data_IF_927162260917
#
_entry.id   IF_927162260917
#
_cell.length_a   1.000
_cell.length_b   1.000
_cell.length_c   1.000
_cell.angle_alpha   90.00
_cell.angle_beta   90.00
_cell.angle_gamma   90.00
#
_symmetry.space_group_name_H-M   'P 1'
#
loop_
_entity.id
_entity.type
_entity.pdbx_description
1 polymer ?
#
# COMPACT_ATOMS: atom_id res chain seq x y z
N UNK A 1 -21.77 11.38 4.15
CA UNK A 1 -21.66 10.14 2.90
C UNK A 1 -21.24 9.15 3.44
N UNK A 2 -21.77 8.11 2.81
CA UNK A 2 -21.55 6.60 3.22
C UNK A 2 -19.90 6.39 2.58
N UNK A 3 -19.37 5.50 3.24
CA UNK A 3 -18.41 5.12 2.68
C UNK A 3 -17.92 4.29 1.24
N UNK A 4 -18.91 3.51 0.98
CA UNK A 4 -19.55 2.95 -0.35
C UNK A 4 -18.92 3.36 -1.42
N UNK A 5 -19.07 4.85 -1.49
CA UNK A 5 -18.50 5.37 -2.88
C UNK A 5 -17.22 5.81 -2.89
N UNK A 6 -16.54 5.79 -1.74
CA UNK A 6 -14.93 6.14 -1.75
C UNK A 6 -14.78 4.84 -2.20
N UNK A 7 -15.07 4.23 -1.28
CA UNK A 7 -14.53 2.23 -1.69
C UNK A 7 -14.50 2.51 -3.10
N UNK A 8 -15.83 2.65 -3.91
CA UNK A 8 -15.62 2.04 -5.41
C UNK A 8 -14.81 3.40 -5.97
N UNK A 9 -14.68 4.24 -5.58
CA UNK A 9 -13.73 5.12 -6.16
C UNK A 9 -11.95 4.12 -6.23
N UNK A 10 -11.43 4.46 -4.67
CA UNK A 10 -10.38 3.49 -4.39
C UNK A 10 -10.27 2.27 -5.01
N UNK A 11 -11.48 1.36 -5.37
CA UNK A 11 -11.80 -0.04 -5.73
C UNK A 11 -10.75 0.00 -7.58
N UNK A 12 -11.56 0.97 -8.16
CA UNK A 12 -11.13 1.34 -9.61
C UNK A 12 -9.85 1.95 -9.84
N UNK A 13 -9.39 3.10 -8.94
CA UNK A 13 -7.92 3.40 -9.32
C UNK A 13 -7.33 2.62 -9.12
N UNK A 14 -7.50 1.71 -8.01
CA UNK A 14 -6.37 0.60 -8.37
C UNK A 14 -6.16 -0.45 -8.80
N UNK A 15 -7.29 -1.10 -9.37
CA UNK A 15 -7.25 -1.73 -10.08
C UNK A 15 -6.83 -1.41 -11.67
N UNK A 16 -7.34 -0.42 -12.18
CA UNK A 16 -6.41 0.38 -12.54
C UNK A 16 -4.68 0.68 -13.07
N UNK A 17 -4.36 1.28 -11.58
CA UNK A 17 -3.22 1.32 -11.28
C UNK A 17 -2.34 -0.06 -11.45
N UNK A 18 -3.01 -1.35 -11.43
CA UNK A 18 -2.27 -2.60 -11.02
C UNK A 18 -2.20 -3.35 -12.48
N UNK A 19 -3.45 -2.90 -13.44
CA UNK A 19 -3.40 -3.52 -14.87
C UNK A 19 -2.52 -2.37 -15.59
N UNK A 20 -2.82 -0.94 -15.55
CA UNK A 20 -1.48 -0.56 -16.07
C UNK A 20 0.24 -1.05 -16.11
N UNK A 21 0.55 -1.44 -14.88
CA UNK A 21 1.56 -1.94 -14.61
C UNK A 21 2.40 -2.73 -15.15
N UNK A 22 1.28 -3.99 -15.73
CA UNK A 22 1.47 -5.46 -16.46
C UNK A 22 1.59 -4.61 -17.99
N UNK A 23 1.08 -4.08 -18.15
CA UNK A 23 0.98 -3.23 -20.00
C UNK A 23 2.58 -2.99 -19.91
N UNK A 24 3.45 -2.14 -18.65
CA UNK A 24 4.53 -1.54 -18.95
C UNK A 24 5.44 -2.74 -19.00
N UNK A 25 5.15 -3.61 -18.88
CA UNK A 25 6.36 -4.88 -18.67
C UNK A 25 6.95 -5.21 -19.84
N UNK A 26 8.39 -4.65 -20.36
CA UNK A 26 8.91 -5.34 -21.41
C UNK A 26 8.53 -7.04 -21.67
N UNK A 27 8.17 -7.50 -23.31
CA UNK A 27 9.00 -8.59 -23.77
C UNK A 27 10.39 -9.02 -24.14
N UNK A 28 10.37 -10.30 -23.88
CA UNK A 28 11.69 -10.80 -24.00
C UNK A 28 11.83 -10.91 -25.48
N UNK A 29 13.29 -10.28 -26.05
CA UNK A 29 13.63 -10.44 -27.29
C UNK A 29 13.58 -11.74 -27.59
N UNK A 30 13.77 -12.65 -27.28
CA UNK A 30 13.83 -13.77 -27.95
C UNK A 30 12.54 -15.07 -27.10
N UNK A 31 11.99 -15.89 -27.91
CA UNK A 31 11.11 -16.89 -26.85
C UNK A 31 11.78 -17.77 -26.18
N UNK A 32 13.22 -17.31 -25.48
CA UNK A 32 14.11 -18.54 -24.88
C UNK A 32 13.77 -18.22 -23.17
N UNK A 33 14.29 -19.20 -22.83
CA UNK A 33 14.83 -18.82 -20.99
C UNK A 33 16.15 -17.97 -20.68
N UNK A 34 16.64 -17.54 -21.78
CA UNK A 34 17.77 -16.30 -21.86
C UNK A 34 16.83 -15.33 -21.73
N UNK A 35 16.24 -15.20 -22.88
CA UNK A 35 15.60 -13.81 -22.85
C UNK A 35 14.72 -13.63 -22.18
N UNK A 36 13.79 -14.72 -21.42
CA UNK A 36 13.39 -14.56 -20.08
C UNK A 36 14.05 -14.11 -18.91
N UNK A 37 15.12 -14.54 -18.55
CA UNK A 37 16.13 -13.95 -17.72
C UNK A 37 16.50 -12.64 -17.71
N UNK A 38 16.57 -11.93 -19.20
CA UNK A 38 17.08 -10.66 -19.20
C UNK A 38 15.92 -10.00 -18.81
N UNK A 39 14.76 -10.28 -18.54
CA UNK A 39 13.39 -9.18 -18.32
C UNK A 39 13.14 -9.42 -17.13
N UNK A 40 13.92 -10.79 -16.20
CA UNK A 40 13.76 -11.36 -14.55
C UNK A 40 13.28 -10.05 -13.77
N UNK A 41 14.70 -9.02 -13.59
CA UNK A 41 14.49 -8.23 -12.69
C UNK A 41 13.18 -7.01 -12.71
N UNK A 42 12.59 -6.56 -14.00
CA UNK A 42 11.94 -5.81 -14.30
C UNK A 42 10.22 -7.14 -13.69
N UNK A 43 10.55 -7.96 -14.09
CA UNK A 43 9.02 -9.00 -13.40
C UNK A 43 9.47 -9.19 -11.67
N UNK A 44 10.35 -9.14 -11.55
CA UNK A 44 10.33 -8.94 -9.47
C UNK A 44 9.76 -7.61 -9.23
N UNK A 45 10.29 -6.08 -9.86
CA UNK A 45 9.97 -4.78 -9.59
C UNK A 45 8.33 -4.86 -9.80
N UNK A 46 7.87 -5.20 -11.09
CA UNK A 46 6.64 -5.91 -10.93
C UNK A 46 5.46 -6.05 -9.80
N UNK A 47 6.29 -7.52 -9.51
CA UNK A 47 6.24 -8.11 -8.29
C UNK A 47 5.78 -7.58 -7.32
N UNK A 48 6.98 -6.59 -7.04
CA UNK A 48 7.12 -5.78 -5.76
C UNK A 48 5.85 -4.87 -5.94
N UNK A 49 5.37 -4.56 -6.61
CA UNK A 49 4.66 -2.84 -6.93
C UNK A 49 3.14 -3.61 -6.96
N UNK A 50 2.70 -4.82 -7.18
CA UNK A 50 1.40 -5.34 -7.44
C UNK A 50 1.23 -5.74 -5.79
N UNK A 51 2.35 -6.23 -5.33
CA UNK A 51 2.07 -6.94 -3.76
C UNK A 51 1.78 -5.60 -2.88
N UNK A 52 2.79 -4.54 -2.70
CA UNK A 52 2.49 -3.19 -2.69
C UNK A 52 1.11 -2.75 -2.31
N UNK A 53 1.03 -2.45 -3.70
CA UNK A 53 -0.78 -1.54 -3.98
C UNK A 53 -1.61 -2.94 -3.83
N UNK A 54 -1.24 -4.23 -3.10
CA UNK A 54 -2.66 -5.09 -3.05
C UNK A 54 -2.35 -4.43 -1.08
N UNK A 55 -1.03 -4.67 -0.61
CA UNK A 55 -1.30 -4.46 0.56
C UNK A 55 -2.29 -2.86 1.23
N UNK A 56 -1.77 -2.11 0.56
CA UNK A 56 -1.99 -0.85 0.60
C UNK A 56 -4.01 -0.35 0.07
N UNK A 57 -4.20 -1.52 -0.53
CA UNK A 57 -5.91 -1.86 -1.02
C UNK A 57 -6.17 -2.88 -0.19
N UNK A 58 -5.49 -3.36 0.74
CA UNK A 58 -6.32 -4.40 1.60
C UNK A 58 -6.86 -3.63 3.05
N UNK A 59 -5.74 -3.01 3.51
CA UNK A 59 -5.24 -2.52 4.98
C UNK A 59 -6.39 -1.37 4.74
N UNK A 60 -6.79 -0.57 3.29
CA UNK A 60 -7.42 0.32 3.05
C UNK A 60 -9.10 0.22 3.28
N UNK A 61 -9.42 -1.07 2.84
CA UNK A 61 -10.54 -1.95 2.63
C UNK A 61 -11.17 -2.15 4.33
N UNK A 62 -10.25 -2.61 4.84
CA UNK A 62 -10.63 -2.77 6.46
C UNK A 62 -10.56 -1.55 7.25
N UNK A 63 -9.88 -0.54 6.82
CA UNK A 63 -9.85 0.39 7.69
C UNK A 63 -11.15 1.15 7.58
N UNK A 64 -11.65 0.85 6.01
CA UNK A 64 -13.30 1.58 5.82
C UNK A 64 -14.34 1.43 5.97
N UNK A 65 -13.89 0.03 6.13
CA UNK A 65 -14.99 -1.13 6.92
C UNK A 65 -15.42 -0.95 8.29
N UNK A 66 -14.74 -0.02 9.22
CA UNK A 66 -14.92 0.24 10.63
C UNK A 66 -15.57 2.01 10.22
N UNK A 67 -15.89 2.61 9.11
CA UNK A 67 -15.84 3.82 9.18
C UNK A 67 -18.06 3.71 8.80
N UNK A 68 -18.62 4.53 9.60
CA UNK A 68 -20.17 4.76 9.33
C UNK A 68 -20.57 5.43 8.52
N UNK A 69 -19.72 6.75 8.63
CA UNK A 69 -19.33 7.46 7.43
C UNK A 69 -18.43 8.88 7.18
N UNK A 70 -17.83 9.33 6.53
CA UNK A 70 -17.36 10.24 5.65
C UNK A 70 -17.28 11.09 5.39
N UNK A 71 -16.25 12.35 6.06
CA UNK A 71 -16.63 13.67 5.64
C UNK A 71 -15.40 14.26 4.82
N UNK A 72 -15.48 15.81 4.14
CA UNK A 72 -14.51 16.14 3.29
C UNK A 72 -13.18 16.32 3.45
N UNK A 73 -12.67 15.86 4.88
CA UNK A 73 -11.30 15.48 5.22
C UNK A 73 -10.76 13.89 5.02
N UNK A 74 -11.75 12.82 5.32
CA UNK A 74 -11.42 11.50 4.79
C UNK A 74 -11.11 11.48 3.46
N UNK A 75 -12.60 12.51 2.35
CA UNK A 75 -12.40 12.29 0.98
C UNK A 75 -11.09 13.04 0.31
N UNK A 76 -10.49 13.92 0.78
CA UNK A 76 -8.98 14.44 0.46
C UNK A 76 -7.80 13.66 0.91
N UNK A 77 -8.04 13.25 2.35
CA UNK A 77 -6.74 12.42 2.61
C UNK A 77 -6.58 10.98 1.49
N UNK A 78 -8.17 10.54 0.99
CA UNK A 78 -7.86 9.46 0.36
C UNK A 78 -7.58 10.00 -1.03
N UNK A 79 -7.91 10.68 -1.59
CA UNK A 79 -7.36 11.30 -3.08
C UNK A 79 -5.77 11.33 -2.95
N UNK A 80 -4.68 12.04 -1.87
CA UNK A 80 -3.99 12.13 -1.73
C UNK A 80 -3.54 10.79 -1.52
N UNK A 81 -3.91 9.72 -1.12
CA UNK A 81 -3.20 8.07 -1.11
C UNK A 81 -3.33 7.46 -2.73
N UNK A 82 -4.72 7.85 -3.40
CA UNK A 82 -4.88 7.55 -4.65
C UNK A 82 -3.63 8.25 -5.49
N UNK A 83 -3.57 9.80 -5.54
CA UNK A 83 -2.47 10.24 -6.04
C UNK A 83 -1.39 9.55 -6.03
N UNK A 84 -0.52 9.15 -5.26
CA UNK A 84 0.58 8.67 -5.00
C UNK A 84 0.42 6.92 -5.05
N UNK A 85 -0.67 6.40 -5.07
CA UNK A 85 -0.90 4.81 -5.77
C UNK A 85 -0.91 4.90 -7.14
N UNK A 86 -1.29 5.97 -7.91
CA UNK A 86 -1.35 5.86 -9.23
C UNK A 86 -0.08 6.71 -10.16
N UNK A 87 1.41 6.62 -8.97
CA UNK A 87 1.93 7.26 -10.10
C UNK A 87 2.87 6.10 -9.60
N UNK A 88 2.65 4.96 -9.10
CA UNK A 88 3.81 3.67 -9.15
C UNK A 88 4.21 2.89 -10.48
N UNK A 89 2.73 3.07 -11.76
CA UNK A 89 3.70 2.80 -12.96
C UNK A 89 4.08 3.21 -13.79
N UNK A 90 4.33 5.05 -12.85
CA UNK A 90 5.26 5.91 -13.95
C UNK A 90 7.02 5.16 -13.11
N UNK A 91 7.14 5.31 -12.00
CA UNK A 91 8.30 5.00 -11.45
C UNK A 91 8.92 3.82 -12.01
N UNK A 92 7.64 2.79 -11.68
CA UNK A 92 8.51 1.26 -11.94
C UNK A 92 8.94 1.39 -13.81
N UNK A 93 8.35 1.96 -14.57
CA UNK A 93 8.44 2.27 -15.85
C UNK A 93 10.17 2.78 -15.39
N UNK A 94 10.07 3.92 -15.36
CA UNK A 94 11.27 4.75 -15.54
C UNK A 94 12.42 3.85 -14.53
N UNK A 95 12.18 3.19 -13.76
CA UNK A 95 13.28 2.14 -13.06
C UNK A 95 13.84 1.43 -14.19
N UNK A 96 12.29 0.81 -15.04
CA UNK A 96 13.00 -0.12 -16.43
C UNK A 96 13.93 -0.16 -17.11
N UNK A 97 13.53 1.75 -17.71
CA UNK A 97 14.00 2.59 -18.82
C UNK A 97 15.60 2.51 -18.21
N UNK A 98 15.50 3.64 -17.14
CA UNK A 98 17.23 3.86 -16.31
C UNK A 98 17.80 2.37 -16.08
N UNK A 99 17.77 1.71 -16.09
CA UNK A 99 18.13 0.31 -15.84
C UNK A 99 18.74 -0.20 -14.27
N UNK A 100 17.92 0.45 -13.26
CA UNK A 100 18.24 0.31 -11.70
C UNK A 100 19.35 1.38 -11.16
N UNK A 101 19.15 2.95 -12.16
CA UNK A 101 19.72 3.87 -11.28
C UNK A 101 19.39 4.49 -10.11
N UNK A 102 20.05 5.40 -9.61
CA UNK A 102 19.55 6.05 -7.91
C UNK A 102 18.72 6.71 -7.79
N UNK A 103 18.25 7.41 -8.79
CA UNK A 103 17.56 8.51 -8.93
C UNK A 103 15.85 8.05 -9.06
N UNK A 104 16.03 6.77 -10.44
CA UNK A 104 14.24 6.29 -10.15
C UNK A 104 14.28 5.37 -8.79
N UNK A 105 15.41 4.60 -8.30
CA UNK A 105 15.13 3.95 -7.46
C UNK A 105 14.59 4.52 -5.90
N UNK A 106 14.76 6.09 -5.88
CA UNK A 106 14.87 7.29 -4.75
C UNK A 106 13.44 7.95 -5.57
N UNK A 107 12.93 7.55 -6.25
CA UNK A 107 11.70 8.26 -6.93
C UNK A 107 10.71 7.10 -6.08
N UNK A 108 10.98 5.99 -6.79
CA UNK A 108 10.21 4.92 -6.50
C UNK A 108 9.51 4.88 -4.46
N UNK A 109 11.01 5.03 -3.59
CA UNK A 109 10.67 5.35 -2.32
C UNK A 109 10.09 6.60 -2.34
N UNK A 110 9.76 7.73 -2.90
CA UNK A 110 9.66 8.70 -2.36
C UNK A 110 7.41 8.27 -2.79
N UNK A 111 7.48 7.79 -3.77
CA UNK A 111 6.11 7.05 -4.12
C UNK A 111 5.64 6.37 -2.59
N UNK A 112 6.45 5.67 -2.40
CA UNK A 112 5.98 4.49 -1.19
C UNK A 112 6.01 5.41 0.43
N UNK A 113 6.52 6.17 0.07
CA UNK A 113 6.72 7.34 1.52
C UNK A 113 5.59 8.38 1.26
N UNK A 114 5.05 8.39 0.44
CA UNK A 114 3.86 9.85 -0.05
C UNK A 114 2.91 8.69 0.58
N UNK A 115 2.74 7.51 -0.10
CA UNK A 115 1.45 6.89 0.00
C UNK A 115 0.89 6.68 1.34
N UNK A 116 2.70 6.01 2.53
CA UNK A 116 2.28 5.77 3.70
C UNK A 116 2.00 7.01 4.69
N UNK A 117 2.16 8.18 4.22
CA UNK A 117 1.86 9.06 5.02
C UNK A 117 0.81 9.24 4.66
N UNK A 118 0.19 9.22 3.15
CA UNK A 118 -1.39 9.44 2.96
C UNK A 118 -2.46 8.67 3.78
N UNK A 119 -1.51 7.46 3.92
CA UNK A 119 -2.46 5.92 4.31
C UNK A 119 -2.66 7.16 5.87
N UNK A 120 -1.81 7.23 6.53
CA UNK A 120 -1.87 7.54 8.13
C UNK A 120 -2.36 9.18 8.32
N UNK A 121 -2.44 9.23 7.06
CA UNK A 121 -3.50 11.02 7.24
C UNK A 121 -4.35 10.44 7.27
N UNK A 122 -5.10 9.52 6.23
CA UNK A 122 -6.58 9.15 6.31
C UNK A 122 -7.65 8.06 7.37
N UNK A 123 -6.16 8.02 8.32
CA UNK A 123 -6.72 6.70 9.28
C UNK A 123 -7.15 7.75 10.71
N UNK A 124 -5.89 8.96 10.75
CA UNK A 124 -5.75 9.86 11.47
C UNK A 124 -7.58 10.74 11.09
N UNK A 125 -7.75 10.98 10.22
CA UNK A 125 -8.96 11.44 10.04
C UNK A 125 -10.14 10.55 10.32
N UNK A 126 -10.29 9.29 9.76
CA UNK A 126 -10.89 8.51 10.07
C UNK A 126 -11.46 8.72 11.70
N UNK A 127 -10.20 8.58 13.03
CA UNK A 127 -9.98 8.26 13.58
C UNK A 127 -10.87 9.69 14.75
N UNK A 128 -10.17 10.75 14.27
CA UNK A 128 -11.06 11.92 14.35
C UNK A 128 -12.50 12.37 14.28
N UNK A 129 -13.10 11.49 13.23
CA UNK A 129 -14.94 11.73 13.14
C UNK A 129 -15.33 10.73 13.86
N UNK A 130 -14.56 9.51 13.95
CA UNK A 130 -15.40 8.68 15.11
C UNK A 130 -15.42 8.72 16.57
N UNK A 131 -14.15 9.62 16.71
CA UNK A 131 -13.70 9.45 17.96
C UNK A 131 -12.65 8.48 18.47
N UNK A 132 -11.79 8.62 19.79
CA UNK A 132 -10.92 7.67 20.33
C UNK A 132 -11.59 5.93 20.92
N UNK A 133 -12.79 6.09 20.93
CA UNK A 133 -13.31 5.20 21.24
C UNK A 133 -13.83 4.38 20.20
N UNK A 134 -13.75 4.70 19.16
CA UNK A 134 -14.49 3.70 17.82
C UNK A 134 -13.32 3.05 17.42
N UNK A 135 -14.13 1.91 16.59
CA UNK A 135 -13.50 0.67 16.54
C UNK A 135 -12.23 0.87 15.98
N UNK A 136 -12.03 1.83 15.05
CA UNK A 136 -10.64 2.19 14.18
C UNK A 136 -9.53 1.81 15.36
N UNK A 137 -9.85 3.03 16.59
CA UNK A 137 -8.87 3.22 17.02
C UNK A 137 -8.85 2.62 18.58
N UNK A 138 -9.52 1.20 18.54
CA UNK A 138 -9.08 0.16 19.28
C UNK A 138 -8.26 -0.31 18.59
N UNK A 139 -8.80 -0.58 17.49
CA UNK A 139 -8.08 -2.11 16.38
C UNK A 139 -6.43 -1.99 16.36
N UNK A 140 -6.51 -0.46 16.25
CA UNK A 140 -4.63 0.09 15.29
C UNK A 140 -3.94 0.57 16.60
N UNK A 141 -4.62 0.51 18.06
CA UNK A 141 -3.49 1.25 19.19
C UNK A 141 -2.17 2.14 18.50
N UNK A 142 -1.18 1.55 19.31
CA UNK A 142 -0.08 2.25 18.44
C UNK A 142 0.23 1.66 17.13
N UNK A 143 0.35 2.29 15.86
CA UNK A 143 0.55 2.05 15.10
C UNK A 143 2.21 2.12 14.61
N UNK A 144 3.07 1.59 15.62
CA UNK A 144 4.53 1.70 15.56
C UNK A 144 4.94 1.02 13.98
N UNK A 145 4.15 0.11 13.58
CA UNK A 145 4.53 -1.02 12.41
C UNK A 145 4.34 -0.09 10.77
N UNK A 146 3.77 0.93 10.65
CA UNK A 146 3.18 1.89 9.89
C UNK A 146 4.28 3.12 10.13
N UNK A 147 4.50 4.21 11.46
CA UNK A 147 5.96 4.68 11.33
C UNK A 147 7.36 4.19 11.21
N UNK A 148 7.32 2.83 11.69
CA UNK A 148 8.67 2.28 11.37
C UNK A 148 9.13 2.36 10.01
N UNK A 149 8.59 1.63 8.98
CA UNK A 149 7.69 1.56 7.49
C UNK A 149 7.73 3.16 6.75
N UNK A 150 7.71 3.97 7.61
CA UNK A 150 7.70 5.26 6.82
C UNK A 150 9.06 5.86 7.37
N UNK A 151 9.60 5.65 8.16
CA UNK A 151 11.32 6.19 7.97
C UNK A 151 12.71 5.14 7.87
N UNK A 152 11.70 3.79 7.27
CA UNK A 152 12.66 2.98 7.07
C UNK A 152 12.55 3.36 5.18
N UNK A 153 11.56 3.74 4.68
CA UNK A 153 11.45 4.12 2.97
C UNK A 153 12.06 5.55 3.35
N UNK A 154 12.21 6.18 4.21
CA UNK A 154 12.47 7.86 4.11
C UNK A 154 13.75 7.33 4.12
N UNK A 155 14.33 6.35 5.16
CA UNK A 155 16.25 5.68 4.69
C UNK A 155 16.70 5.07 3.53
N UNK A 156 16.10 4.48 3.19
CA UNK A 156 16.41 3.80 1.61
C UNK A 156 15.93 4.54 0.92
N UNK A 157 15.01 5.90 0.80
CA UNK A 157 15.83 6.81 -0.41
C UNK A 157 16.67 7.59 -0.64
N UNK A 158 17.68 7.91 0.86
CA UNK A 158 18.59 8.27 1.21
C UNK A 158 19.76 7.17 0.50
N UNK A 159 19.23 5.76 0.89
CA UNK A 159 20.61 4.76 0.44
C UNK A 159 20.68 4.00 -1.04
N UNK A 160 19.58 4.71 -1.73
CA UNK A 160 19.57 4.41 -3.23
C UNK A 160 20.72 5.34 -3.92
N UNK A 161 21.07 6.74 -3.37
CA UNK A 161 22.16 7.00 -4.10
C UNK A 161 23.78 6.40 -3.55
N UNK A 162 23.80 5.65 -2.61
CA UNK A 162 24.52 4.97 -1.99
C UNK A 162 24.59 3.51 -2.91
N UNK A 163 23.59 3.00 -2.88
CA UNK A 163 23.63 1.53 -3.47
C UNK A 163 21.67 1.27 -4.00
N UNK A 164 21.35 1.19 -4.94
CA UNK A 164 19.98 1.31 -5.64
C UNK A 164 19.62 0.17 -4.90
N UNK A 165 20.43 -1.01 -4.86
CA UNK A 165 20.44 -2.55 -3.99
C UNK A 165 19.87 -2.32 -2.88
N UNK A 166 20.35 -1.82 -2.22
CA UNK A 166 20.12 -1.92 -0.88
C UNK A 166 18.75 -0.95 -0.76
N UNK A 167 17.98 -0.31 -1.46
CA UNK A 167 17.00 0.38 -1.17
C UNK A 167 16.20 -0.33 -1.76
N UNK A 168 16.16 -0.99 -2.34
CA UNK A 168 14.84 -2.02 -3.32
C UNK A 168 14.87 -3.27 -2.36
N UNK A 169 15.98 -3.74 -1.88
CA UNK A 169 16.11 -4.93 -0.74
C UNK A 169 15.56 -3.88 0.60
N UNK A 170 15.15 -2.75 1.29
CA UNK A 170 14.60 -2.54 2.08
C UNK A 170 13.41 -2.45 1.72
N UNK A 171 12.83 -2.07 0.24
CA UNK A 171 11.29 -2.09 -0.14
C UNK A 171 10.93 -3.38 0.17
N UNK A 172 11.42 -4.47 -0.34
CA UNK A 172 11.51 -5.72 -0.08
C UNK A 172 11.03 -6.35 0.95
N UNK A 173 11.64 -6.30 1.97
CA UNK A 173 11.80 -6.37 3.56
C UNK A 173 10.29 -5.64 3.70
N UNK A 174 9.97 -4.97 3.41
CA UNK A 174 8.99 -3.37 4.45
C UNK A 174 7.42 -4.51 3.80
N UNK A 175 7.25 -4.55 2.29
CA UNK A 175 6.60 -5.37 1.81
C UNK A 175 6.23 -6.33 2.19
N UNK A 176 7.15 -7.65 2.50
CA UNK A 176 7.58 -9.00 3.36
C UNK A 176 6.69 -8.75 4.62
N UNK A 177 7.01 -7.88 5.31
CA UNK A 177 6.96 -7.61 6.71
C UNK A 177 5.32 -6.78 6.68
N UNK A 178 4.70 -6.66 5.88
CA UNK A 178 3.21 -6.55 5.90
C UNK A 178 2.43 -7.50 5.03
N UNK A 179 3.16 -8.18 4.72
CA UNK A 179 2.34 -9.47 4.48
C UNK A 179 1.66 -10.38 5.11
N UNK A 180 2.38 -10.30 6.14
CA UNK A 180 2.23 -11.01 7.28
C UNK A 180 0.68 -10.03 8.45
N UNK A 181 -0.53 -10.14 8.12
CA UNK A 181 -1.48 -9.93 8.93
C UNK A 181 -1.14 -9.81 10.11
N UNK A 182 -1.51 -8.57 10.86
CA UNK A 182 -1.62 -8.07 12.36
C UNK A 182 -2.26 -8.59 13.01
N UNK A 183 -2.22 -9.68 14.19
CA UNK A 183 -3.53 -10.43 14.14
C UNK A 183 -4.27 -10.08 15.55
N UNK A 184 -4.40 -9.07 16.00
CA UNK A 184 -4.75 -7.91 16.49
C UNK A 184 -5.92 -7.69 16.03
N UNK A 185 -6.02 -7.41 14.44
CA UNK A 185 -6.96 -7.15 13.24
C UNK A 185 -7.83 -8.38 13.50
N UNK A 186 -7.62 -9.34 13.27
CA UNK A 186 -7.62 -10.95 12.75
C UNK A 186 -9.23 -11.12 14.14
N UNK A 187 -8.35 -11.17 15.08
CA UNK A 187 -9.23 -11.32 16.63
C UNK A 187 -10.42 -10.28 17.01
N UNK A 188 -10.27 -9.47 16.45
CA UNK A 188 -11.39 -8.26 17.15
C UNK A 188 -13.01 -9.22 15.82
N UNK A 189 -12.40 -8.93 14.55
CA UNK A 189 -13.40 -9.60 13.46
C UNK A 189 -14.10 -10.69 14.04
N UNK A 190 -13.29 -11.63 14.24
CA UNK A 190 -13.99 -12.78 15.11
C UNK A 190 -14.48 -12.75 16.27
N UNK A 191 -14.66 -11.21 17.17
CA UNK A 191 -15.17 -11.45 18.00
C UNK A 191 -16.73 -10.62 18.29
N UNK A 192 -16.47 -9.48 17.04
CA UNK A 192 -17.86 -8.88 16.63
C UNK A 192 -18.87 -9.85 15.66
N UNK A 193 -18.16 -10.89 15.11
CA UNK A 193 -19.40 -12.01 14.45
C UNK A 193 -19.68 -13.40 15.36
N UNK A 194 -19.31 -13.19 16.51
CA UNK A 194 -19.62 -14.36 17.46
C UNK A 194 -21.28 -14.28 17.61
N UNK A 195 -21.81 -15.27 17.32
CA UNK A 195 -23.55 -15.29 17.84
C UNK A 195 -23.55 -14.65 18.92
N UNK A 196 -24.56 -14.05 19.07
CA UNK A 196 -24.83 -13.36 21.24
C UNK A 196 -25.43 -15.00 21.40
N UNK A 197 -24.94 -15.54 22.82
CA UNK A 197 -25.85 -16.20 23.15
C UNK A 197 -27.32 -16.11 23.34
N UNK A 198 -27.89 -16.78 22.79
CA UNK A 198 -29.55 -16.59 23.09
C UNK A 198 -29.98 -16.34 24.91
N UNK A 199 -30.17 -15.51 24.78
CA UNK A 199 -30.51 -15.33 26.50
C UNK A 199 -31.90 -15.91 27.08
N UNK A 200 -32.71 -17.18 26.01
CA UNK A 200 -34.25 -17.07 26.16
C UNK A 200 -33.47 -18.94 26.71
N UNK A 201 -33.97 -19.05 27.55
CA UNK A 201 -33.53 -20.69 28.63
C UNK A 201 -34.00 -20.29 29.90
#
# INVERSE_FOLDING_TARGET
>A
MKPDRLNALTDGVVAIAITIIVLELPLPEAPTLTGLRAVAPMLLTYLLSFINIGIFWNNHHHMLSTAEHVDGRVLWANLVLLFFLSLMPFVIRWIDEAGFEALPCAAYGIVLVGAALSYQALEAAIIRLHGRDGALARALGSDLKAKLSALAYGAAIGLAFVDPTIAIAIYVMIAAAWLVPDPRIEHQQIAEHRPRPDKDG
#
